data_IF_678786677949
#
_entry.id   IF_678786677949
#
_cell.length_a   1.000
_cell.length_b   1.000
_cell.length_c   1.000
_cell.angle_alpha   90.00
_cell.angle_beta   90.00
_cell.angle_gamma   90.00
#
_symmetry.space_group_name_H-M   'P 1'
#
loop_
_entity.id
_entity.type
_entity.pdbx_description
1 polymer ?
#
# COMPACT_ATOMS: atom_id res chain seq x y z
N UNK A 1 -43.04 -8.06 20.13
CA UNK A 1 -41.73 -7.81 20.15
C UNK A 1 -40.60 -8.78 18.83
N UNK A 2 -41.05 -9.56 17.84
CA UNK A 2 -40.07 -9.54 16.94
C UNK A 2 -39.74 -8.12 16.34
N UNK A 3 -40.36 -7.56 15.61
CA UNK A 3 -40.69 -6.45 15.17
C UNK A 3 -39.42 -5.36 15.42
N UNK A 4 -39.33 -5.46 16.96
CA UNK A 4 -38.80 -4.20 17.52
C UNK A 4 -37.19 -4.63 17.46
N UNK A 5 -36.81 -6.02 17.75
CA UNK A 5 -35.74 -6.57 17.79
C UNK A 5 -34.72 -6.64 16.13
N UNK A 6 -35.94 -6.99 15.30
CA UNK A 6 -35.04 -6.80 13.61
C UNK A 6 -34.94 -5.55 13.75
N UNK A 7 -35.73 -4.73 13.92
CA UNK A 7 -35.52 -2.85 13.97
C UNK A 7 -34.03 -2.56 13.79
N UNK A 8 -33.85 -2.98 15.83
CA UNK A 8 -32.33 -2.71 16.15
C UNK A 8 -31.31 -3.60 15.79
N UNK A 9 -31.52 -5.35 15.05
CA UNK A 9 -30.48 -5.15 14.47
C UNK A 9 -29.91 -4.96 13.32
N UNK A 10 -31.09 -4.62 12.57
CA UNK A 10 -30.38 -4.06 10.89
C UNK A 10 -30.32 -2.76 11.40
N UNK A 11 -30.87 -1.48 12.27
CA UNK A 11 -30.61 -0.52 12.29
C UNK A 11 -28.75 -0.19 12.81
N UNK A 12 -28.72 -0.72 13.76
CA UNK A 12 -27.44 -0.41 14.74
C UNK A 12 -26.47 -1.62 13.99
N UNK A 13 -26.76 -2.98 14.32
CA UNK A 13 -25.89 -3.81 14.07
C UNK A 13 -24.77 -4.00 13.08
N UNK A 14 -25.96 -3.89 11.63
CA UNK A 14 -25.13 -4.04 10.52
C UNK A 14 -24.32 -2.84 10.43
N UNK A 15 -24.18 -1.62 10.38
CA UNK A 15 -23.48 -0.39 10.24
C UNK A 15 -22.28 -0.48 10.95
N UNK A 16 -22.78 -0.96 12.86
CA UNK A 16 -21.78 -1.34 13.65
C UNK A 16 -20.44 -2.30 12.89
N UNK A 17 -21.30 -3.60 12.14
CA UNK A 17 -20.61 -4.05 11.48
C UNK A 17 -19.74 -4.12 10.70
N UNK A 18 -20.51 -3.29 9.64
CA UNK A 18 -19.49 -2.34 8.65
C UNK A 18 -18.35 -1.71 8.58
N UNK A 19 -18.39 -0.57 10.21
CA UNK A 19 -17.62 0.31 10.50
C UNK A 19 -16.36 -0.52 10.89
N UNK A 20 -16.66 -2.02 11.58
CA UNK A 20 -15.66 -2.74 12.18
C UNK A 20 -15.14 -3.43 10.96
N UNK A 21 -15.23 -3.85 9.99
CA UNK A 21 -15.22 -4.47 8.82
C UNK A 21 -14.10 -3.68 8.20
N UNK A 22 -14.49 -2.39 7.85
CA UNK A 22 -13.82 -1.58 6.64
C UNK A 22 -12.44 -1.01 7.58
N UNK A 23 -12.25 -0.95 8.84
CA UNK A 23 -11.14 -0.23 9.81
C UNK A 23 -10.81 -1.70 9.65
N UNK A 24 -11.16 -3.03 10.38
CA UNK A 24 -10.21 -4.52 9.79
C UNK A 24 -9.40 -4.04 8.50
N UNK A 25 -10.82 -4.35 7.61
CA UNK A 25 -10.35 -4.67 6.37
C UNK A 25 -9.01 -3.34 5.81
N UNK A 26 -9.25 -2.28 5.94
CA UNK A 26 -7.89 -1.07 5.48
C UNK A 26 -7.01 -1.82 6.37
N UNK A 27 -6.99 -1.55 7.82
CA UNK A 27 -5.51 -1.68 8.29
C UNK A 27 -4.94 -3.35 7.75
N UNK A 28 -5.70 -4.39 8.20
CA UNK A 28 -4.96 -5.22 7.26
C UNK A 28 -4.33 -5.29 5.89
N UNK A 29 -5.40 -4.91 4.95
CA UNK A 29 -4.94 -4.65 3.52
C UNK A 29 -3.64 -3.68 3.07
N UNK A 30 -3.25 -2.74 3.95
CA UNK A 30 -2.26 -1.54 4.12
C UNK A 30 -1.25 -2.57 4.65
N UNK A 31 -1.02 -3.44 5.85
CA UNK A 31 0.32 -4.42 6.38
C UNK A 31 0.24 -5.00 4.77
N UNK A 32 -0.35 -6.11 4.21
CA UNK A 32 -0.35 -6.74 3.38
C UNK A 32 0.10 -5.95 2.05
N UNK A 33 -0.12 -4.70 1.74
CA UNK A 33 0.51 -4.24 0.81
C UNK A 33 2.00 -3.75 1.53
N UNK A 34 1.81 -3.05 2.26
CA UNK A 34 3.38 -3.00 2.89
C UNK A 34 4.34 -3.76 2.50
N UNK A 35 3.82 -5.01 2.90
CA UNK A 35 4.72 -6.37 2.76
C UNK A 35 5.19 -6.98 1.71
N UNK A 36 3.83 -7.30 0.86
CA UNK A 36 4.12 -7.16 -0.60
C UNK A 36 5.32 -6.52 -1.38
N UNK A 37 4.99 -4.86 -1.23
CA UNK A 37 6.09 -3.71 -1.52
C UNK A 37 7.45 -4.18 -1.31
N UNK A 38 7.89 -4.78 -0.22
CA UNK A 38 8.88 -4.93 0.48
C UNK A 38 10.09 -5.58 -0.15
N UNK A 39 9.08 -7.18 -0.11
CA UNK A 39 9.26 -8.34 -0.85
C UNK A 39 9.64 -8.31 -2.36
N UNK A 40 8.49 -7.15 -3.26
CA UNK A 40 8.63 -7.01 -4.55
C UNK A 40 8.86 -5.71 -4.54
N UNK A 41 9.98 -5.10 -4.32
CA UNK A 41 10.56 -3.35 -4.77
C UNK A 41 9.72 -2.69 -5.88
N UNK A 42 8.93 -2.09 -5.84
CA UNK A 42 8.15 -1.61 -7.11
C UNK A 42 9.66 -0.41 -7.79
N UNK A 43 10.67 -0.71 -7.69
CA UNK A 43 12.09 0.14 -8.41
C UNK A 43 13.04 -0.89 -8.28
N UNK A 44 14.35 -1.25 -9.63
CA UNK A 44 15.20 -1.59 -9.67
C UNK A 44 16.43 -1.37 -9.56
N UNK A 45 17.37 -1.16 -9.95
CA UNK A 45 18.34 -0.63 -10.06
C UNK A 45 18.03 -0.78 -12.01
N UNK A 46 18.01 -1.66 -12.54
CA UNK A 46 17.66 -1.57 -13.91
C UNK A 46 16.57 -0.61 -14.66
N UNK A 47 15.61 -0.87 -13.82
CA UNK A 47 14.93 0.59 -14.19
C UNK A 47 15.24 1.91 -14.20
N UNK A 48 16.16 2.04 -12.97
CA UNK A 48 16.49 3.82 -12.74
C UNK A 48 17.55 3.79 -14.11
N UNK A 49 18.32 2.85 -14.12
CA UNK A 49 18.80 2.62 -15.86
C UNK A 49 18.36 3.24 -17.07
N UNK A 50 17.19 2.28 -16.99
CA UNK A 50 16.00 2.05 -18.41
C UNK A 50 15.50 3.81 -17.78
N UNK A 51 14.89 4.37 -17.48
CA UNK A 51 14.83 5.77 -16.68
C UNK A 51 15.74 6.84 -17.14
N UNK A 52 17.18 6.53 -16.84
CA UNK A 52 18.17 7.73 -17.34
C UNK A 52 18.52 7.44 -18.87
N UNK A 53 18.58 6.19 -19.61
CA UNK A 53 18.47 5.68 -20.63
C UNK A 53 17.68 6.30 -22.00
N UNK A 54 16.43 6.82 -21.23
CA UNK A 54 15.11 7.50 -21.77
C UNK A 54 15.12 8.73 -21.69
N UNK A 55 15.71 9.04 -20.98
CA UNK A 55 16.62 10.29 -21.06
C UNK A 55 17.71 11.00 -21.88
N UNK A 56 18.52 10.13 -22.22
CA UNK A 56 19.55 10.36 -23.19
C UNK A 56 20.64 10.59 -22.27
N UNK A 57 20.65 10.18 -21.35
CA UNK A 57 21.78 9.81 -19.94
C UNK A 57 21.98 8.79 -19.59
N UNK A 58 23.30 8.47 -19.32
CA UNK A 58 24.11 7.38 -19.04
C UNK A 58 24.24 7.49 -17.63
N UNK A 59 23.44 6.92 -16.44
CA UNK A 59 23.89 7.25 -14.79
C UNK A 59 25.09 6.95 -14.83
N UNK A 60 25.35 7.37 -13.54
CA UNK A 60 26.73 6.41 -12.70
C UNK A 60 25.91 5.73 -12.16
N UNK A 61 26.63 4.73 -11.58
CA UNK A 61 26.76 3.45 -10.49
C UNK A 61 25.96 4.30 -9.12
N UNK A 62 27.02 5.39 -8.78
CA UNK A 62 26.42 6.07 -7.63
C UNK A 62 25.75 6.86 -7.10
N UNK A 63 25.02 7.23 -8.50
CA UNK A 63 23.17 8.16 -8.82
C UNK A 63 22.70 6.80 -8.93
N UNK A 64 22.49 5.36 -9.10
CA UNK A 64 21.87 4.50 -9.37
C UNK A 64 21.48 4.42 -8.06
N UNK A 65 22.70 4.07 -7.14
CA UNK A 65 22.67 3.35 -5.57
C UNK A 65 21.81 4.67 -4.94
N UNK A 66 22.04 5.85 -5.03
CA UNK A 66 21.55 7.02 -4.01
C UNK A 66 20.10 6.91 -4.36
N UNK A 67 19.44 7.26 -5.92
CA UNK A 67 18.35 7.15 -6.07
C UNK A 67 17.40 6.00 -5.38
N UNK A 68 17.88 4.33 -5.78
CA UNK A 68 17.54 3.39 -5.04
C UNK A 68 17.52 3.45 -3.48
N UNK A 69 18.31 4.55 -2.86
CA UNK A 69 18.54 4.98 -1.36
C UNK A 69 17.44 5.43 -0.76
N UNK A 70 17.22 7.06 -2.01
CA UNK A 70 16.01 7.10 -1.47
C UNK A 70 14.66 7.16 -1.50
N UNK A 71 14.65 6.23 -2.82
CA UNK A 71 13.35 5.58 -2.69
C UNK A 71 12.93 4.29 -1.52
N UNK A 72 14.26 3.66 -1.01
CA UNK A 72 13.56 3.12 0.28
C UNK A 72 13.48 3.85 1.71
N UNK A 73 13.82 5.13 1.66
CA UNK A 73 13.91 5.92 2.64
C UNK A 73 12.38 6.17 2.54
N UNK A 74 11.84 6.62 1.73
CA UNK A 74 10.78 7.30 1.21
C UNK A 74 9.40 6.13 1.58
N UNK A 75 9.55 5.19 1.67
CA UNK A 75 8.77 3.80 1.79
C UNK A 75 8.16 3.23 2.99
N UNK A 76 9.02 4.22 4.23
CA UNK A 76 8.61 4.19 5.18
C UNK A 76 7.41 4.01 6.27
#
# INVERSE_FOLDING_TARGET
MLGLALGLSLGLGVPIALVIGLIIGYTLSRKYFKKQLKENPPITEAQIRMMYQQMGRKPTEKQVKQIMANFKKNTK
#
